data_IF_478282513886
#
_entry.id   IF_478282513886
#
_cell.length_a   1.000
_cell.length_b   1.000
_cell.length_c   1.000
_cell.angle_alpha   90.00
_cell.angle_beta   90.00
_cell.angle_gamma   90.00
#
_symmetry.space_group_name_H-M   'P 1'
#
loop_
_entity.id
_entity.type
_entity.pdbx_description
1 polymer ?
#
# COMPACT_ATOMS: atom_id res chain seq x y z
N UNK A 1 -1.64 -13.29 -19.49
CA UNK A 1 -2.28 -11.88 -19.44
C UNK A 1 -2.33 -10.96 -18.01
N UNK A 2 -2.79 -11.63 -16.93
CA UNK A 2 -2.09 -10.65 -15.61
C UNK A 2 -1.07 -9.61 -15.89
N UNK A 3 -0.04 -10.64 -16.19
CA UNK A 3 1.43 -9.97 -16.13
C UNK A 3 1.75 -9.04 -17.46
N UNK A 4 1.07 -9.75 -18.31
CA UNK A 4 0.88 -8.54 -19.06
C UNK A 4 0.17 -6.93 -18.63
N UNK A 5 -1.11 -7.21 -18.20
CA UNK A 5 -1.64 -5.84 -17.70
C UNK A 5 -0.56 -5.35 -16.50
N UNK A 6 -0.11 -5.95 -15.71
CA UNK A 6 0.83 -5.28 -14.39
C UNK A 6 1.49 -4.60 -15.06
N UNK A 7 2.56 -4.90 -15.89
CA UNK A 7 3.71 -4.85 -16.56
C UNK A 7 3.54 -3.00 -17.29
N UNK A 8 1.92 -3.10 -18.27
CA UNK A 8 1.01 -2.17 -18.99
C UNK A 8 0.96 -0.55 -18.04
N UNK A 9 0.47 -1.46 -16.85
CA UNK A 9 -0.22 -0.45 -15.81
C UNK A 9 0.94 0.01 -14.78
N UNK A 10 2.38 -0.51 -15.01
CA UNK A 10 3.73 0.01 -14.10
C UNK A 10 3.86 0.91 -15.11
N UNK A 11 4.23 0.47 -16.64
CA UNK A 11 4.70 1.59 -17.31
C UNK A 11 3.84 3.29 -17.37
N UNK A 12 2.53 3.01 -17.46
CA UNK A 12 1.58 3.95 -17.08
C UNK A 12 1.69 4.76 -16.59
N UNK A 13 1.89 4.14 -14.99
CA UNK A 13 1.86 5.04 -13.87
C UNK A 13 3.46 5.33 -13.85
N UNK A 14 4.50 5.08 -14.15
CA UNK A 14 5.31 5.50 -13.84
C UNK A 14 5.81 6.38 -15.13
N UNK A 15 5.01 6.70 -16.14
CA UNK A 15 5.22 7.93 -17.15
C UNK A 15 4.09 8.90 -16.45
N UNK A 16 3.05 8.47 -16.44
CA UNK A 16 1.74 9.48 -15.61
C UNK A 16 2.86 9.71 -14.25
N UNK A 17 4.00 9.49 -12.92
CA UNK A 17 4.04 9.96 -12.08
C UNK A 17 4.90 10.54 -12.52
N UNK A 18 5.78 10.57 -13.21
CA UNK A 18 6.96 11.20 -13.99
C UNK A 18 6.16 12.63 -14.37
N UNK A 19 5.26 12.96 -14.90
CA UNK A 19 4.63 13.71 -16.09
C UNK A 19 4.13 15.22 -14.62
N UNK A 20 3.49 14.32 -13.50
CA UNK A 20 2.73 14.77 -12.84
C UNK A 20 3.43 15.83 -11.85
N UNK A 21 4.47 14.86 -11.55
CA UNK A 21 5.92 15.40 -10.18
C UNK A 21 7.54 15.82 -10.63
N UNK A 22 7.51 15.56 -11.83
CA UNK A 22 8.73 15.84 -12.39
C UNK A 22 8.38 17.04 -13.25
N UNK A 23 7.60 16.88 -13.93
CA UNK A 23 7.45 18.06 -15.08
C UNK A 23 6.64 19.53 -14.56
N UNK A 24 5.78 19.45 -13.81
CA UNK A 24 4.96 20.05 -12.63
C UNK A 24 5.44 19.93 -11.74
N UNK A 25 5.18 21.41 -10.56
CA UNK A 25 4.89 21.15 -9.14
C UNK A 25 3.96 20.38 -8.68
N UNK A 26 4.66 19.66 -7.68
CA UNK A 26 3.97 18.57 -6.51
C UNK A 26 3.06 19.09 -5.58
N UNK A 27 1.83 18.66 -6.28
CA UNK A 27 0.60 19.10 -4.47
C UNK A 27 -0.09 18.04 -3.68
N UNK A 28 -0.59 17.99 -3.17
CA UNK A 28 -1.64 17.12 -2.54
C UNK A 28 -2.57 16.53 -3.37
N UNK A 29 -3.30 17.47 -4.44
CA UNK A 29 -4.27 16.96 -4.95
C UNK A 29 -3.36 16.04 -6.07
N UNK A 30 -2.15 16.45 -6.63
CA UNK A 30 -2.02 15.45 -7.90
C UNK A 30 -1.38 14.01 -6.85
N UNK A 31 -1.00 14.02 -5.64
CA UNK A 31 -0.54 12.76 -4.88
C UNK A 31 -2.01 11.91 -4.63
N UNK A 32 -3.00 12.76 -4.40
CA UNK A 32 -4.32 11.89 -4.18
C UNK A 32 -4.58 11.51 -5.78
N UNK A 33 -4.74 12.25 -6.64
CA UNK A 33 -5.11 11.74 -7.85
C UNK A 33 -4.29 10.70 -8.88
N UNK A 34 -2.95 10.85 -8.46
CA UNK A 34 -1.86 9.48 -8.49
C UNK A 34 -2.38 8.03 -7.45
N UNK A 35 -3.01 8.27 -6.26
CA UNK A 35 -3.09 7.30 -5.75
C UNK A 35 -4.14 6.85 -5.90
N UNK A 36 -5.49 7.24 -6.70
CA UNK A 36 -6.74 6.87 -6.97
C UNK A 36 -6.43 6.33 -8.16
N UNK A 37 -5.72 7.10 -9.32
CA UNK A 37 -5.25 5.91 -10.64
C UNK A 37 -4.40 4.67 -10.08
N UNK A 38 -4.04 4.50 -8.83
CA UNK A 38 -3.34 3.54 -8.85
C UNK A 38 -4.33 2.29 -8.38
N UNK A 39 -4.93 2.58 -7.33
CA UNK A 39 -6.24 2.05 -6.68
C UNK A 39 -6.98 1.74 -7.72
N UNK A 40 -7.26 2.07 -9.07
CA UNK A 40 -8.51 2.26 -9.54
C UNK A 40 -7.80 0.86 -10.38
N UNK A 41 -6.64 0.96 -10.95
CA UNK A 41 -5.52 0.08 -11.97
C UNK A 41 -5.60 -1.29 -11.00
N UNK A 42 -5.31 -1.23 -9.90
CA UNK A 42 -5.52 -2.48 -8.53
C UNK A 42 -6.54 -3.12 -8.96
N UNK A 43 -7.82 -2.32 -8.66
CA UNK A 43 -8.94 -2.99 -8.74
C UNK A 43 -9.33 -3.54 -10.26
N UNK A 44 -8.93 -2.74 -11.35
CA UNK A 44 -9.44 -3.49 -12.26
C UNK A 44 -8.79 -4.43 -12.90
N UNK A 45 -7.27 -4.95 -12.33
CA UNK A 45 -6.42 -5.94 -12.71
C UNK A 45 -6.84 -6.92 -11.94
N UNK A 46 -7.38 -6.77 -10.69
CA UNK A 46 -7.64 -7.85 -9.52
C UNK A 46 -8.81 -8.64 -10.62
N UNK A 47 -9.93 -7.78 -10.46
CA UNK A 47 -11.25 -8.10 -10.91
C UNK A 47 -11.11 -9.04 -12.04
N UNK A 48 -9.92 -9.10 -13.11
CA UNK A 48 -10.10 -9.41 -14.54
C UNK A 48 -8.76 -11.09 -14.10
N UNK A 49 -8.42 -11.22 -13.41
CA UNK A 49 -7.17 -12.15 -13.13
C UNK A 49 -8.14 -13.52 -13.18
N UNK A 50 -7.73 -14.71 -14.09
CA UNK A 50 -8.45 -15.26 -14.57
C UNK A 50 -8.58 -16.14 -13.18
N UNK A 51 -9.47 -17.36 -13.02
CA UNK A 51 -9.99 -17.95 -12.13
C UNK A 51 -9.94 -17.05 -10.76
N UNK A 52 -9.53 -16.21 -10.61
CA UNK A 52 -9.91 -15.41 -9.08
C UNK A 52 -11.20 -14.74 -8.64
N UNK A 53 -11.99 -14.82 -8.15
CA UNK A 53 -12.98 -14.33 -7.82
C UNK A 53 -12.88 -13.52 -6.26
N UNK A 54 -12.92 -12.08 -6.82
CA UNK A 54 -13.07 -11.25 -4.96
C UNK A 54 -14.19 -10.82 -4.20
N UNK A 55 -14.22 -11.27 -3.06
CA UNK A 55 -15.16 -10.88 -2.36
C UNK A 55 -14.86 -10.14 -1.06
N UNK A 56 -14.88 -8.93 -1.13
CA UNK A 56 -14.62 -8.05 0.48
C UNK A 56 -15.67 -8.29 0.93
N UNK A 57 -15.57 -8.59 2.58
CA UNK A 57 -16.11 -8.83 3.66
C UNK A 57 -15.70 -7.90 4.84
N UNK A 58 -17.04 -6.73 4.49
CA UNK A 58 -16.81 -5.83 5.37
C UNK A 58 -18.06 -5.71 6.74
N UNK A 59 -17.63 -6.60 7.92
CA UNK A 59 -18.99 -6.95 8.92
C UNK A 59 -19.13 -5.29 9.51
N UNK A 60 -18.20 -4.57 9.61
CA UNK A 60 -18.17 -3.50 11.03
C UNK A 60 -18.73 -2.22 9.67
N UNK A 61 -18.65 -2.14 7.96
CA UNK A 61 -19.00 -1.45 7.96
C UNK A 61 -17.61 0.22 7.45
N UNK A 62 -16.45 -0.76 7.33
CA UNK A 62 -14.89 0.44 7.33
C UNK A 62 -14.94 0.92 6.14
N UNK A 63 -14.72 1.99 6.15
CA UNK A 63 -15.20 3.16 5.11
C UNK A 63 -13.59 3.93 4.86
N UNK A 64 -12.45 3.32 5.91
CA UNK A 64 -10.97 4.24 5.57
C UNK A 64 -11.12 5.43 5.74
N UNK A 65 -11.94 6.03 6.15
CA UNK A 65 -11.80 7.28 6.19
C UNK A 65 -11.22 8.06 7.74
N UNK A 66 -11.43 6.96 8.81
CA UNK A 66 -10.62 7.12 9.78
C UNK A 66 -8.93 7.16 9.90
N UNK A 67 -7.94 7.81 9.74
CA UNK A 67 -6.41 6.84 9.55
C UNK A 67 -6.36 5.89 10.86
N UNK A 68 -5.94 4.77 10.64
CA UNK A 68 -5.09 3.62 11.03
C UNK A 68 -4.01 3.20 10.45
N UNK A 69 -3.85 2.26 11.89
CA UNK A 69 -2.44 0.73 10.90
C UNK A 69 -3.31 -0.51 10.76
N UNK A 70 -3.20 -0.20 9.72
CA UNK A 70 -3.84 -1.64 8.89
C UNK A 70 -2.88 -2.56 9.05
N UNK A 71 -3.06 -3.53 9.25
CA UNK A 71 -2.04 -5.19 9.45
C UNK A 71 -2.75 -5.87 8.44
N UNK A 72 -2.19 -6.73 8.04
CA UNK A 72 -2.63 -8.11 6.83
C UNK A 72 -1.60 -9.05 6.85
N UNK A 73 -2.19 -10.11 6.54
CA UNK A 73 -1.21 -11.33 6.61
C UNK A 73 -0.51 -11.18 4.22
N UNK A 74 0.62 -11.70 4.61
CA UNK A 74 1.13 -11.72 3.16
C UNK A 74 1.29 -12.96 2.64
N UNK A 75 0.99 -13.28 1.80
CA UNK A 75 0.87 -14.48 1.01
C UNK A 75 1.83 -14.67 -0.15
N UNK A 76 0.90 -13.58 -1.42
CA UNK A 76 1.64 -12.88 -2.72
C UNK A 76 1.43 -11.72 -3.00
N UNK A 77 2.10 -11.76 -4.25
CA UNK A 77 2.15 -9.92 -4.50
C UNK A 77 0.90 -9.15 -5.18
N UNK A 78 -0.21 -10.28 -5.25
CA UNK A 78 -1.79 -9.65 -5.39
C UNK A 78 -1.99 -9.31 -4.04
N UNK A 79 -2.08 -9.02 -2.99
CA UNK A 79 -2.31 -8.55 -2.00
C UNK A 79 -2.00 -6.94 -1.61
N UNK A 80 -1.17 -6.30 -2.39
CA UNK A 80 -0.60 -5.02 -2.67
C UNK A 80 -2.19 -4.87 -2.89
N UNK A 81 -2.30 -5.31 -4.24
CA UNK A 81 -3.18 -4.71 -5.02
C UNK A 81 -4.52 -4.68 -4.32
N UNK A 82 -5.15 -5.61 -3.55
CA UNK A 82 -5.90 -5.96 -2.83
C UNK A 82 -6.11 -4.91 -1.65
N UNK A 83 -5.24 -4.55 -1.31
CA UNK A 83 -5.14 -3.29 -0.57
C UNK A 83 -5.35 -2.47 -1.02
N UNK A 84 -4.16 -1.94 -1.97
CA UNK A 84 -4.53 -0.56 -2.54
C UNK A 84 -6.01 -0.41 -3.64
N UNK A 85 -6.64 -2.04 -3.54
CA UNK A 85 -8.09 -0.94 -4.21
C UNK A 85 -9.21 -0.91 -3.22
N UNK A 86 -8.89 -1.30 -1.88
CA UNK A 86 -9.77 -0.59 -0.80
C UNK A 86 -9.88 0.97 -0.14
N UNK A 87 -8.73 1.24 -0.71
CA UNK A 87 -8.59 3.36 -0.71
C UNK A 87 -7.34 3.80 -1.29
N UNK A 88 -7.76 4.95 -1.58
CA UNK A 88 -6.81 6.03 -2.73
C UNK A 88 -5.34 5.98 -1.17
N UNK A 89 -6.01 6.61 -0.11
CA UNK A 89 -5.45 7.00 1.36
C UNK A 89 -4.96 5.72 2.16
N UNK A 90 -4.78 5.02 1.62
CA UNK A 90 -3.80 4.19 2.55
C UNK A 90 -1.89 4.32 1.38
N UNK A 91 -1.28 4.18 2.54
CA UNK A 91 0.09 4.37 2.43
C UNK A 91 1.16 2.94 2.96
N UNK A 92 1.41 2.25 1.94
CA UNK A 92 2.01 1.12 2.45
C UNK A 92 3.60 0.88 2.68
N UNK A 93 4.31 0.33 3.94
CA UNK A 93 5.89 0.27 4.28
C UNK A 93 5.90 -1.00 3.19
N UNK A 94 7.24 -0.31 2.88
CA UNK A 94 8.08 -1.20 1.85
C UNK A 94 9.10 -1.57 2.52
N UNK A 95 9.60 -2.52 2.03
CA UNK A 95 11.43 -3.31 2.35
C UNK A 95 12.32 -2.35 1.19
N UNK A 96 13.58 -1.61 1.85
CA UNK A 96 14.63 -1.15 1.21
C UNK A 96 14.64 -1.83 -0.42
N UNK A 97 14.39 -3.35 -1.17
CA UNK A 97 14.79 -3.69 -2.18
C UNK A 97 13.81 -2.90 -3.30
N UNK A 98 12.38 -3.26 -2.75
CA UNK A 98 10.89 -2.13 -3.34
C UNK A 98 11.28 -1.12 -3.61
N UNK A 99 11.44 -0.69 -2.83
CA UNK A 99 11.72 1.25 -3.16
C UNK A 99 13.31 1.31 -4.14
N UNK A 100 14.13 0.49 -4.12
CA UNK A 100 15.26 0.74 -5.14
C UNK A 100 14.76 -0.19 -6.28
N UNK A 101 13.55 -0.96 -6.38
CA UNK A 101 13.45 -1.19 -7.94
C UNK A 101 13.24 -0.61 -9.13
N UNK A 102 14.18 -1.11 -9.75
CA UNK A 102 14.26 -0.19 -11.18
C UNK A 102 12.69 -0.20 -11.88
N UNK A 103 11.93 -1.01 -11.99
CA UNK A 103 10.41 -1.66 -12.13
C UNK A 103 9.73 -0.68 -11.59
N UNK A 104 9.77 -0.82 -10.14
CA UNK A 104 8.43 -0.01 -9.78
C UNK A 104 8.63 1.25 -7.98
N UNK A 105 10.05 1.51 -7.94
CA UNK A 105 10.97 2.17 -7.16
C UNK A 105 10.05 3.61 -7.57
N UNK A 106 9.84 3.89 -8.64
CA UNK A 106 9.33 5.56 -8.66
C UNK A 106 7.94 5.52 -8.72
N UNK A 107 7.36 4.28 -8.92
CA UNK A 107 6.16 4.62 -8.96
C UNK A 107 5.45 4.46 -6.93
N UNK A 108 6.26 3.44 -6.59
CA UNK A 108 6.51 3.93 -4.90
C UNK A 108 6.53 5.09 -3.79
N UNK A 109 7.60 5.68 -4.93
CA UNK A 109 7.90 7.24 -4.46
C UNK A 109 6.69 8.15 -4.34
N UNK A 110 6.41 8.08 -6.02
CA UNK A 110 5.25 8.84 -6.33
C UNK A 110 4.17 8.69 -5.13
N UNK A 111 3.64 7.33 -4.81
CA UNK A 111 2.75 7.02 -4.81
C UNK A 111 2.70 7.33 -3.01
N UNK A 112 3.90 8.05 -2.51
CA UNK A 112 4.24 8.40 -0.77
C UNK A 112 4.50 7.28 -0.20
N UNK A 113 4.36 5.58 -0.75
CA UNK A 113 4.58 4.83 0.26
C UNK A 113 6.18 5.00 0.63
N UNK A 114 6.41 4.28 1.63
CA UNK A 114 7.30 4.64 2.54
C UNK A 114 8.79 3.32 2.70
N UNK A 115 9.86 3.42 2.86
CA UNK A 115 10.73 2.38 3.24
C UNK A 115 10.94 2.07 4.56
N UNK A 116 11.29 1.28 5.15
CA UNK A 116 11.42 0.92 6.66
C UNK A 116 12.87 0.94 6.67
N UNK A 117 14.05 1.45 6.46
CA UNK A 117 14.59 1.51 6.67
C UNK A 117 15.66 1.45 7.98
N UNK A 118 16.51 0.81 8.73
CA UNK A 118 17.29 0.77 9.90
C UNK A 118 16.11 0.95 11.22
N UNK A 119 15.19 0.28 11.12
CA UNK A 119 13.55 0.63 11.74
C UNK A 119 12.62 1.52 11.80
N UNK A 120 11.82 1.56 12.13
CA UNK A 120 10.22 2.10 12.09
C UNK A 120 10.24 3.39 12.92
N UNK A 121 11.11 3.49 13.53
CA UNK A 121 11.36 4.68 14.44
C UNK A 121 11.80 5.87 13.37
N UNK A 122 12.63 6.03 12.44
CA UNK A 122 12.79 6.70 11.96
C UNK A 122 12.02 7.45 10.62
N UNK A 123 11.05 6.43 10.27
CA UNK A 123 9.80 6.77 9.60
C UNK A 123 8.49 8.13 10.37
N UNK A 124 8.38 7.35 11.88
CA UNK A 124 7.57 8.15 12.55
C UNK A 124 7.22 9.74 12.14
N UNK A 125 8.14 10.30 11.55
CA UNK A 125 7.87 11.98 11.75
C UNK A 125 6.93 12.35 10.20
N UNK A 126 7.68 11.65 9.21
CA UNK A 126 7.35 11.37 8.28
C UNK A 126 5.39 10.86 8.16
N UNK A 127 5.77 9.89 8.95
CA UNK A 127 3.79 9.11 8.59
C UNK A 127 3.33 9.74 9.35
N UNK A 128 3.53 10.57 10.63
CA UNK A 128 2.51 11.85 11.42
C UNK A 128 1.70 12.39 10.32
N UNK A 129 2.83 13.51 9.63
CA UNK A 129 2.75 13.92 8.42
C UNK A 129 1.71 13.83 7.26
N UNK A 130 1.64 11.98 7.11
CA UNK A 130 0.74 11.72 6.45
C UNK A 130 -0.50 11.30 7.37
N UNK A 131 -0.87 11.02 8.37
CA UNK A 131 -2.22 10.64 8.92
C UNK A 131 -2.76 12.12 9.22
N UNK A 132 -2.29 13.09 9.43
CA UNK A 132 -3.08 14.28 9.27
C UNK A 132 -3.42 14.85 8.42
N UNK A 133 -3.14 14.10 7.35
CA UNK A 133 -3.48 14.30 5.77
C UNK A 133 -5.37 13.31 5.49
N UNK A 134 -5.34 12.68 6.24
CA UNK A 134 -6.15 11.52 6.51
C UNK A 134 -5.85 9.99 5.57
N UNK A 135 -4.54 9.55 5.65
CA UNK A 135 -4.16 8.52 5.62
C UNK A 135 -3.80 7.16 6.55
N UNK A 136 -4.10 6.39 5.92
CA UNK A 136 -4.02 4.86 6.94
C UNK A 136 -2.33 4.49 6.71
N UNK A 137 -1.65 3.48 7.07
CA UNK A 137 -0.58 3.08 7.01
C UNK A 137 -0.86 1.67 6.95
N UNK A 138 -0.04 1.22 5.84
CA UNK A 138 -0.43 -0.27 5.89
C UNK A 138 0.61 -1.12 5.70
N UNK A 139 0.93 -2.34 7.06
CA UNK A 139 1.78 -3.10 7.30
C UNK A 139 1.44 -4.40 6.72
N UNK A 140 2.62 -5.16 6.51
CA UNK A 140 2.36 -6.80 6.78
C UNK A 140 3.38 -7.00 8.05
N UNK A 141 2.96 -7.51 8.92
CA UNK A 141 3.69 -7.56 10.47
C UNK A 141 4.33 -9.17 10.41
N UNK A 142 4.64 -9.68 9.32
CA UNK A 142 4.98 -10.85 8.99
C UNK A 142 6.24 -10.71 8.62
N UNK A 143 6.25 -9.37 7.55
CA UNK A 143 8.19 -9.11 7.08
C UNK A 143 8.36 -9.15 5.77
N UNK A 144 7.86 -11.08 5.79
CA UNK A 144 8.03 -11.85 4.46
C UNK A 144 6.76 -12.29 3.95
N UNK A 145 6.65 -13.10 2.95
CA UNK A 145 5.21 -13.80 2.38
C UNK A 145 5.40 -15.36 3.48
N UNK A 146 4.71 -15.83 3.45
CA UNK A 146 4.04 -16.95 3.86
C UNK A 146 4.15 -17.83 2.44
N UNK A 147 4.69 -19.10 2.60
CA UNK A 147 4.68 -19.91 1.26
C UNK A 147 3.94 -21.35 1.43
N UNK A 148 3.31 -21.40 2.47
CA UNK A 148 2.33 -22.44 2.74
C UNK A 148 1.18 -21.82 2.93
N UNK A 149 0.39 -20.73 3.12
CA UNK A 149 -1.10 -19.72 3.39
C UNK A 149 -1.55 -19.77 4.91
N UNK A 150 -0.19 -20.25 5.60
CA UNK A 150 -0.27 -19.45 6.98
C UNK A 150 0.10 -18.28 7.26
N UNK A 151 -0.38 -18.07 8.58
CA UNK A 151 0.16 -16.39 8.89
C UNK A 151 1.46 -17.09 9.99
N UNK A 152 2.52 -16.89 9.55
CA UNK A 152 3.95 -16.11 10.53
C UNK A 152 4.25 -15.30 11.66
N UNK A 153 4.65 -15.55 12.75
CA UNK A 153 4.69 -15.05 13.75
C UNK A 153 4.65 -13.25 13.44
N UNK A 154 4.09 -11.93 13.81
CA UNK A 154 4.16 -10.75 13.49
C UNK A 154 5.02 -10.13 14.73
N UNK A 155 5.73 -9.18 13.54
CA UNK A 155 7.13 -8.63 14.32
C UNK A 155 6.18 -7.27 15.30
N UNK A 156 7.01 -6.90 15.69
CA UNK A 156 6.90 -5.57 16.91
C UNK A 156 6.09 -4.22 16.33
N UNK A 157 7.17 -4.06 15.36
CA UNK A 157 7.00 -2.89 14.63
C UNK A 157 5.76 -2.43 14.16
N UNK A 158 4.34 -3.05 13.67
CA UNK A 158 3.05 -2.59 13.49
C UNK A 158 2.70 -1.87 14.96
N UNK A 159 2.78 -2.34 15.84
CA UNK A 159 1.83 -2.43 16.67
C UNK A 159 2.72 -1.35 17.99
N UNK A 160 4.11 -1.19 18.04
CA UNK A 160 5.21 -0.05 18.10
C UNK A 160 4.51 1.18 17.57
N UNK A 161 4.61 1.35 16.03
CA UNK A 161 3.80 2.78 15.30
C UNK A 161 2.53 2.78 15.41
N UNK A 162 1.21 2.04 16.00
CA UNK A 162 -0.07 2.28 15.92
C UNK A 162 0.12 2.75 17.79
N UNK A 163 1.45 2.53 18.18
CA UNK A 163 1.26 3.37 19.61
C UNK A 163 1.51 4.63 19.49
N UNK A 164 2.54 4.49 18.84
CA UNK A 164 3.55 5.98 18.61
C UNK A 164 2.80 7.00 18.11
N UNK A 165 1.88 6.52 16.88
CA UNK A 165 0.94 7.26 16.51
C UNK A 165 -0.25 7.39 17.23
N UNK A 166 -0.66 7.05 18.31
CA UNK A 166 -1.63 6.84 18.73
C UNK A 166 -2.85 6.84 17.89
N UNK A 167 -3.11 5.70 16.72
CA UNK A 167 -4.19 5.25 15.85
C UNK A 167 -4.19 3.74 16.74
N UNK A 168 -6.07 3.42 16.21
CA UNK A 168 -6.29 2.14 16.17
C UNK A 168 -5.68 0.92 14.83
N UNK A 169 -5.84 -0.06 15.29
CA UNK A 169 -4.80 -1.22 14.81
C UNK A 169 -6.22 -1.62 13.83
N UNK A 170 -6.28 -1.58 12.17
CA UNK A 170 -7.35 -2.55 11.44
C UNK A 170 -6.87 -3.60 10.88
N UNK A 171 -6.96 -4.66 11.75
CA UNK A 171 -6.76 -6.27 11.37
C UNK A 171 -7.24 -6.50 10.02
N UNK A 172 -6.65 -6.98 8.39
CA UNK A 172 -7.49 -7.31 7.20
C UNK A 172 -6.90 -8.55 6.53
N UNK A 173 -7.71 -9.55 6.18
CA UNK A 173 -7.17 -10.92 6.19
C UNK A 173 -7.40 -11.49 5.14
N UNK A 174 -6.35 -11.62 4.17
CA UNK A 174 -6.58 -12.14 2.69
C UNK A 174 -6.19 -13.88 2.81
N UNK A 175 -7.39 -14.39 2.44
CA UNK A 175 -7.58 -15.83 2.09
C UNK A 175 -7.48 -15.89 0.54
#
# INVERSE_FOLDING_TARGET
WSFTAFLIGSLFHSILGFVLFKITKSSDRKKLFFQKSLAFTAGFVVQRLPNVKTRVINQRGEDFMKPSVIICNHQSHIDLMLIMMLSPRIVILTNEWVWNSPFYGNIIKYADFYPVVNGIENSIEHLSRLIEKGYSIMIFPEGTRSGDCSINRFHRGAFYLAEQLRLDVLPILIH
#
